data_IF_462774493748
#
_entry.id   IF_462774493748
#
_cell.length_a   1.000
_cell.length_b   1.000
_cell.length_c   1.000
_cell.angle_alpha   90.00
_cell.angle_beta   90.00
_cell.angle_gamma   90.00
#
_symmetry.space_group_name_H-M   'P 1'
#
loop_
_entity.id
_entity.type
_entity.pdbx_description
1 polymer ?
#
# COMPACT_ATOMS: atom_id res chain seq x y z
N UNK A 1 67.34 -13.46 -4.76
CA UNK A 1 67.91 -14.45 -3.99
C UNK A 1 67.92 -13.25 -2.89
N UNK A 2 67.97 -13.73 -1.50
CA UNK A 2 67.65 -12.95 -0.60
C UNK A 2 69.09 -12.48 0.47
N UNK A 3 69.42 -11.15 0.34
CA UNK A 3 69.98 -11.06 1.75
C UNK A 3 69.62 -9.98 2.40
N UNK A 4 69.48 -10.09 3.97
CA UNK A 4 69.17 -8.92 4.54
C UNK A 4 70.64 -9.19 5.53
N UNK A 5 70.85 -7.50 6.04
CA UNK A 5 72.10 -7.18 6.82
C UNK A 5 71.43 -6.15 7.62
N UNK A 6 70.99 -6.61 9.26
CA UNK A 6 71.10 -5.72 10.18
C UNK A 6 72.30 -5.08 10.54
N UNK A 7 72.56 -3.87 10.90
CA UNK A 7 73.26 -3.60 11.81
C UNK A 7 72.77 -2.27 12.74
N UNK A 8 72.51 -2.11 13.37
CA UNK A 8 71.87 -0.94 14.56
C UNK A 8 73.03 -0.07 15.14
N UNK A 9 72.14 1.10 15.89
CA UNK A 9 72.74 0.97 16.99
C UNK A 9 72.26 3.17 17.17
N UNK A 10 71.46 3.46 17.78
CA UNK A 10 71.57 4.22 19.20
C UNK A 10 71.79 5.99 18.84
N UNK A 11 70.44 6.49 18.81
CA UNK A 11 69.67 7.44 20.35
C UNK A 11 70.41 8.49 20.57
N UNK A 12 69.89 9.65 20.24
CA UNK A 12 69.52 10.69 20.67
C UNK A 12 69.32 11.97 20.17
N UNK A 13 67.76 12.62 20.05
CA UNK A 13 66.81 13.20 21.08
C UNK A 13 66.70 14.66 20.49
N UNK A 14 65.62 15.06 19.59
CA UNK A 14 65.18 15.79 19.67
C UNK A 14 63.36 15.82 19.14
N UNK A 15 62.64 15.79 20.25
CA UNK A 15 61.09 15.83 20.65
C UNK A 15 60.24 16.38 19.28
N UNK A 16 60.17 15.90 17.91
CA UNK A 16 59.15 16.39 17.14
C UNK A 16 57.87 16.06 17.97
N UNK A 17 57.33 17.13 18.06
CA UNK A 17 56.06 16.92 18.46
C UNK A 17 55.06 16.08 16.85
N UNK A 18 54.65 15.43 17.26
CA UNK A 18 53.12 14.81 16.19
C UNK A 18 52.27 15.98 16.31
N UNK A 19 52.22 17.04 15.39
CA UNK A 19 51.07 17.51 14.71
C UNK A 19 50.02 16.33 13.72
N UNK A 20 49.71 15.48 14.22
CA UNK A 20 48.37 14.75 13.65
C UNK A 20 47.09 14.67 14.84
N UNK A 21 46.30 16.08 15.16
CA UNK A 21 45.22 15.84 15.30
C UNK A 21 44.73 14.83 14.31
N UNK A 22 44.58 13.90 14.56
CA UNK A 22 43.62 12.64 13.97
C UNK A 22 42.45 12.56 14.68
N UNK A 23 41.16 13.60 13.73
CA UNK A 23 39.94 13.18 14.16
C UNK A 23 39.98 11.86 14.86
N UNK A 24 39.58 11.97 16.07
CA UNK A 24 38.93 10.53 16.22
C UNK A 24 37.25 10.25 15.91
N UNK A 25 37.32 9.18 14.99
CA UNK A 25 35.94 8.72 14.83
C UNK A 25 35.05 8.38 15.69
N UNK A 26 34.54 9.49 16.12
CA UNK A 26 33.45 9.11 17.62
C UNK A 26 32.25 9.20 17.44
N UNK A 27 32.04 7.55 16.74
CA UNK A 27 29.97 7.15 16.62
C UNK A 27 29.48 7.67 17.92
N UNK A 28 28.91 8.69 17.78
CA UNK A 28 28.29 9.38 19.09
C UNK A 28 26.99 9.09 19.57
N UNK A 29 27.18 7.52 19.93
CA UNK A 29 26.12 6.96 20.94
C UNK A 29 26.46 6.83 22.60
N UNK A 30 26.17 7.49 23.42
CA UNK A 30 25.98 7.12 24.47
C UNK A 30 24.81 7.22 25.17
N UNK A 31 24.52 6.47 25.72
CA UNK A 31 23.06 5.77 26.55
C UNK A 31 22.93 5.99 28.12
N UNK A 32 24.19 6.73 28.84
CA UNK A 32 24.16 6.86 29.92
C UNK A 32 24.99 7.78 30.44
N UNK A 33 24.93 8.87 30.63
CA UNK A 33 24.81 10.41 30.75
C UNK A 33 26.32 10.13 31.76
N UNK A 34 27.29 9.59 31.35
CA UNK A 34 28.61 10.29 31.77
C UNK A 34 29.08 11.63 31.25
N UNK A 35 29.67 12.13 32.71
CA UNK A 35 30.42 13.69 32.59
C UNK A 35 31.21 14.11 31.64
N UNK A 36 31.81 13.65 30.86
CA UNK A 36 32.49 13.76 29.67
C UNK A 36 32.10 12.09 28.33
N UNK A 37 31.55 12.58 27.59
CA UNK A 37 31.37 11.70 26.61
C UNK A 37 32.75 11.87 25.89
N UNK A 38 33.53 10.69 25.14
CA UNK A 38 34.92 10.93 24.54
C UNK A 38 34.35 11.85 23.01
N UNK A 39 33.29 12.20 22.58
CA UNK A 39 33.15 12.87 21.94
C UNK A 39 32.01 14.42 22.29
N UNK A 40 32.93 15.29 21.64
CA UNK A 40 32.26 17.43 21.65
C UNK A 40 30.38 16.95 21.53
N UNK A 41 30.28 16.23 20.78
CA UNK A 41 28.42 16.26 20.94
C UNK A 41 28.10 14.60 20.27
N UNK A 42 26.73 14.44 21.06
CA UNK A 42 26.37 12.32 20.77
C UNK A 42 24.68 13.16 20.40
N UNK A 43 24.35 11.70 19.67
CA UNK A 43 23.06 11.47 19.11
C UNK A 43 22.18 10.92 20.35
N UNK A 44 21.54 11.47 21.14
CA UNK A 44 20.79 10.94 22.08
C UNK A 44 19.11 10.36 21.75
N UNK A 45 18.76 9.21 22.11
CA UNK A 45 17.99 8.51 21.89
C UNK A 45 17.53 8.32 19.79
N UNK A 46 18.46 8.30 19.60
CA UNK A 46 18.05 7.77 18.06
C UNK A 46 16.61 7.17 17.44
N UNK A 47 16.11 7.70 16.35
CA UNK A 47 14.53 7.09 16.33
C UNK A 47 15.16 5.67 15.35
N UNK A 48 14.31 4.79 15.82
CA UNK A 48 14.35 3.31 14.76
C UNK A 48 13.46 4.20 13.06
N UNK A 49 13.83 3.15 12.29
CA UNK A 49 13.08 3.32 11.46
C UNK A 49 12.14 2.34 10.95
N UNK A 50 11.15 1.89 11.33
CA UNK A 50 10.56 0.95 10.38
C UNK A 50 10.38 0.65 9.05
N UNK A 51 9.85 -0.48 8.22
CA UNK A 51 9.59 -0.79 7.00
C UNK A 51 8.84 0.50 6.50
N UNK A 52 9.39 0.97 5.20
CA UNK A 52 8.60 2.24 4.77
C UNK A 52 8.06 2.04 3.52
N UNK A 53 7.01 2.65 2.87
CA UNK A 53 6.56 2.70 1.69
C UNK A 53 7.03 2.85 0.57
N UNK A 54 7.13 2.60 -0.39
CA UNK A 54 6.95 3.76 -2.03
C UNK A 54 5.87 3.66 -2.38
N UNK A 55 5.97 5.21 -2.44
CA UNK A 55 5.03 6.41 -2.04
C UNK A 55 4.72 6.37 -0.08
N UNK A 56 5.15 6.04 0.92
CA UNK A 56 4.35 6.54 2.03
C UNK A 56 5.37 7.10 2.21
N UNK A 57 5.83 8.14 3.84
CA UNK A 57 6.74 8.80 4.47
C UNK A 57 6.98 8.27 6.07
N UNK A 58 8.11 8.47 5.99
CA UNK A 58 8.35 8.05 8.00
C UNK A 58 9.40 9.49 8.16
N UNK A 59 8.86 9.43 9.21
CA UNK A 59 9.96 10.62 9.86
C UNK A 59 10.25 10.69 11.46
N UNK A 60 11.63 10.63 11.33
CA UNK A 60 12.29 10.23 12.52
C UNK A 60 13.14 11.69 12.80
N UNK A 61 12.82 11.43 14.59
CA UNK A 61 13.94 13.01 14.71
C UNK A 61 15.02 12.74 16.07
N UNK A 62 16.18 13.22 15.43
CA UNK A 62 17.22 12.81 15.71
C UNK A 62 17.26 14.10 17.22
N UNK A 63 18.05 14.08 18.16
CA UNK A 63 18.33 14.71 19.06
C UNK A 63 20.23 14.58 19.40
N UNK A 64 20.60 15.98 18.99
CA UNK A 64 21.90 16.23 19.33
C UNK A 64 22.22 16.93 20.50
N UNK A 65 22.85 16.43 21.41
CA UNK A 65 23.32 16.90 22.88
C UNK A 65 24.97 17.60 22.75
N UNK A 66 25.28 18.63 22.82
CA UNK A 66 26.45 19.53 23.23
C UNK A 66 27.22 18.93 24.53
N UNK A 67 28.29 18.04 24.50
CA UNK A 67 28.70 17.15 25.52
C UNK A 67 29.94 18.15 25.69
N UNK A 68 30.53 19.08 25.07
CA UNK A 68 31.59 20.13 25.83
C UNK A 68 31.32 20.89 26.86
N UNK A 69 31.96 21.99 27.59
CA UNK A 69 32.09 22.45 28.57
C UNK A 69 31.75 23.66 28.24
N UNK A 70 31.58 24.28 26.82
CA UNK A 70 31.16 25.31 26.24
C UNK A 70 30.16 25.17 24.94
N UNK A 71 29.88 26.77 24.23
CA UNK A 71 28.93 26.37 23.20
C UNK A 71 29.79 26.28 21.95
N UNK A 72 29.01 25.18 20.79
CA UNK A 72 29.72 25.57 19.98
C UNK A 72 28.90 25.63 18.79
N UNK A 73 29.10 25.62 17.52
CA UNK A 73 28.55 26.37 16.27
C UNK A 73 28.52 25.12 15.72
N UNK A 74 27.28 25.12 14.67
CA UNK A 74 26.74 23.90 14.09
C UNK A 74 27.30 24.62 13.16
N UNK A 75 27.91 23.64 12.05
CA UNK A 75 28.43 24.59 10.34
C UNK A 75 27.61 23.65 9.51
N UNK A 76 27.06 22.49 9.58
CA UNK A 76 25.82 22.22 8.34
C UNK A 76 25.08 20.90 9.42
N UNK A 77 24.42 20.89 8.18
CA UNK A 77 23.45 19.11 8.56
C UNK A 77 23.18 18.76 7.10
N UNK A 78 23.50 17.34 6.92
CA UNK A 78 23.49 16.82 5.89
C UNK A 78 22.84 15.63 5.74
N UNK A 79 22.46 14.87 4.68
CA UNK A 79 22.51 13.54 4.64
C UNK A 79 23.13 12.66 4.07
N UNK A 80 24.26 12.01 4.40
CA UNK A 80 24.91 11.25 3.54
C UNK A 80 24.45 9.57 2.70
N UNK A 81 24.29 9.57 1.69
CA UNK A 81 23.56 8.74 1.07
C UNK A 81 24.48 7.58 1.11
N UNK A 82 24.32 6.34 1.24
CA UNK A 82 25.33 5.28 1.26
C UNK A 82 24.50 4.12 0.34
N UNK A 83 23.30 4.24 -0.20
CA UNK A 83 22.14 3.68 -1.22
C UNK A 83 22.20 4.05 -2.48
N UNK A 84 21.53 3.81 -3.40
CA UNK A 84 21.31 3.50 -4.45
C UNK A 84 19.84 4.26 -5.09
N UNK A 85 19.79 4.31 -3.56
CA UNK A 85 17.88 5.46 -3.34
C UNK A 85 18.05 6.61 -4.34
N UNK A 86 17.11 7.01 -4.75
CA UNK A 86 17.07 9.01 -5.35
C UNK A 86 17.67 9.57 -4.50
N UNK A 87 18.03 10.83 -4.26
CA UNK A 87 18.92 11.81 -3.22
C UNK A 87 17.16 12.25 -2.84
N UNK A 88 16.15 12.63 -3.40
CA UNK A 88 15.12 12.74 -3.22
C UNK A 88 14.16 11.94 -2.13
N UNK A 89 14.77 10.65 -2.11
CA UNK A 89 14.67 9.53 -0.98
C UNK A 89 14.28 10.08 0.31
N UNK A 90 15.00 11.59 0.43
CA UNK A 90 14.76 11.79 2.16
C UNK A 90 15.30 13.10 1.86
N UNK A 91 14.60 14.08 2.91
CA UNK A 91 14.62 15.06 3.28
C UNK A 91 14.86 15.56 4.43
N UNK A 92 15.70 16.62 4.88
CA UNK A 92 15.65 17.35 6.55
C UNK A 92 14.31 18.15 6.64
N UNK A 93 13.68 17.96 7.91
CA UNK A 93 12.61 18.93 7.63
C UNK A 93 12.12 19.56 9.15
N UNK A 94 11.78 20.49 9.27
CA UNK A 94 11.92 21.23 10.28
C UNK A 94 11.09 20.31 11.05
N UNK A 95 11.40 20.29 12.67
CA UNK A 95 10.83 19.40 13.89
C UNK A 95 9.68 20.47 14.83
N UNK A 96 8.94 19.56 15.43
CA UNK A 96 8.09 20.41 15.79
C UNK A 96 8.60 21.76 16.77
N UNK A 97 9.10 21.38 17.64
CA UNK A 97 9.74 21.92 18.25
C UNK A 97 12.12 21.96 18.61
N UNK A 98 12.50 23.47 19.20
CA UNK A 98 14.07 23.09 19.22
C UNK A 98 14.63 22.69 18.48
N UNK A 99 14.62 22.87 17.23
CA UNK A 99 15.36 22.53 16.32
C UNK A 99 17.04 23.29 16.02
N UNK A 100 17.31 21.87 15.72
CA UNK A 100 18.84 22.44 15.33
C UNK A 100 19.53 23.70 13.98
N UNK A 101 19.84 24.71 13.96
CA UNK A 101 19.80 25.44 13.08
C UNK A 101 21.07 25.76 12.76
N UNK A 102 21.66 25.52 11.64
CA UNK A 102 22.77 26.03 10.72
C UNK A 102 22.90 27.50 11.16
N UNK A 103 25.12 27.50 11.75
CA UNK A 103 25.40 29.16 12.24
C UNK A 103 24.65 29.11 13.20
N UNK A 104 24.31 28.88 13.92
CA UNK A 104 23.60 28.88 15.53
C UNK A 104 24.88 28.17 16.44
N UNK A 105 24.82 28.81 17.66
CA UNK A 105 25.89 27.71 18.70
C UNK A 105 24.73 27.13 19.41
N UNK A 106 25.25 26.30 20.04
CA UNK A 106 24.62 25.09 20.70
C UNK A 106 25.19 25.24 22.27
N UNK A 107 24.60 25.85 22.91
CA UNK A 107 24.75 25.68 24.68
C UNK A 107 25.53 24.16 25.27
N UNK A 108 26.52 24.96 26.53
CA UNK A 108 26.88 23.33 27.15
C UNK A 108 25.71 22.96 27.50
N UNK A 109 25.90 21.15 27.89
CA UNK A 109 24.51 20.63 27.83
C UNK A 109 23.63 20.07 27.00
N UNK A 110 23.46 21.43 26.17
CA UNK A 110 21.86 21.92 25.69
C UNK A 110 21.60 20.90 24.42
N UNK A 111 20.60 20.46 23.84
CA UNK A 111 19.60 19.51 23.10
C UNK A 111 19.23 20.31 21.67
N UNK A 112 19.67 20.03 20.50
CA UNK A 112 18.82 20.46 19.49
C UNK A 112 17.84 19.34 18.27
N UNK A 113 17.07 19.58 17.78
CA UNK A 113 16.47 18.35 17.28
C UNK A 113 17.18 18.38 15.81
N UNK A 114 16.73 16.95 15.05
CA UNK A 114 16.91 17.32 13.76
C UNK A 114 15.84 16.51 13.39
N UNK A 115 14.64 16.89 12.40
CA UNK A 115 14.15 15.69 12.03
C UNK A 115 14.44 15.39 10.56
N UNK A 116 13.76 14.04 10.06
CA UNK A 116 14.72 13.43 8.88
C UNK A 116 13.64 13.10 8.58
N UNK A 117 12.96 13.23 7.07
CA UNK A 117 12.05 12.16 6.69
C UNK A 117 12.19 11.92 5.84
N UNK A 118 11.52 10.31 5.54
CA UNK A 118 11.98 9.12 4.24
C UNK A 118 10.75 9.36 3.77
N UNK A 119 11.14 9.62 2.39
CA UNK A 119 10.14 9.86 1.15
C UNK A 119 10.47 8.98 0.14
N UNK A 120 10.59 7.58 -0.29
CA UNK A 120 10.98 6.63 -1.00
C UNK A 120 10.32 6.40 -2.04
N UNK A 121 10.82 6.96 -3.12
CA UNK A 121 10.15 7.15 -4.76
C UNK A 121 10.72 5.67 -5.55
N UNK A 122 11.05 4.59 -4.75
CA UNK A 122 11.75 3.52 -5.59
C UNK A 122 12.27 2.58 -4.44
N UNK A 123 11.54 1.01 -4.49
CA UNK A 123 12.35 0.02 -3.63
C UNK A 123 13.59 -0.07 -3.71
N UNK A 124 13.95 -0.86 -2.41
CA UNK A 124 15.64 -0.79 -2.09
C UNK A 124 15.48 -0.78 -0.83
N UNK A 125 16.92 -0.97 -0.45
CA UNK A 125 17.51 -0.44 1.10
C UNK A 125 17.77 0.33 1.41
N UNK A 126 17.46 1.31 2.17
CA UNK A 126 17.83 2.83 2.78
C UNK A 126 19.08 2.05 3.53
N UNK A 127 20.20 2.87 3.36
CA UNK A 127 21.12 2.78 4.26
C UNK A 127 21.88 4.89 4.04
N UNK A 128 21.34 5.48 5.16
CA UNK A 128 22.21 6.77 5.13
C UNK A 128 22.46 7.35 6.24
N UNK A 129 23.59 8.06 6.40
CA UNK A 129 24.00 8.94 7.51
C UNK A 129 23.57 10.47 7.84
N UNK A 130 23.02 10.51 8.80
CA UNK A 130 22.55 12.10 9.20
C UNK A 130 23.92 12.18 9.10
N UNK A 131 24.94 13.65 9.15
CA UNK A 131 25.87 14.08 9.24
C UNK A 131 25.86 15.63 9.73
N UNK A 132 26.37 15.90 11.04
CA UNK A 132 26.37 17.31 11.29
C UNK A 132 27.91 17.86 11.71
N UNK A 133 28.44 18.86 11.17
CA UNK A 133 29.60 19.65 11.19
C UNK A 133 29.53 20.64 12.59
N UNK A 134 30.34 20.66 13.20
CA UNK A 134 30.55 21.46 13.87
C UNK A 134 31.90 22.10 14.34
N UNK A 135 31.98 23.28 15.06
CA UNK A 135 33.25 24.08 15.26
C UNK A 135 34.19 23.86 16.31
N UNK A 136 34.43 22.06 16.64
CA UNK A 136 35.37 21.61 17.70
C UNK A 136 36.51 21.17 17.62
N UNK A 137 36.88 20.24 18.40
CA UNK A 137 38.28 19.58 17.69
C UNK A 137 37.37 18.00 17.11
N UNK A 138 36.12 17.95 16.91
CA UNK A 138 35.66 16.99 16.51
C UNK A 138 34.46 17.51 15.01
N UNK A 139 35.40 17.39 14.21
CA UNK A 139 34.66 18.64 12.99
C UNK A 139 33.12 17.80 12.28
N UNK A 140 32.85 16.48 12.72
CA UNK A 140 32.01 16.02 11.91
C UNK A 140 30.93 14.60 12.99
N UNK A 141 30.08 14.74 13.52
CA UNK A 141 29.81 13.74 14.09
C UNK A 141 28.63 12.95 13.46
N UNK A 142 28.72 11.59 13.15
CA UNK A 142 27.78 10.64 12.56
C UNK A 142 26.47 10.18 13.29
N UNK A 143 25.68 9.92 12.60
CA UNK A 143 24.49 9.30 13.64
C UNK A 143 24.57 8.10 13.28
N UNK A 144 23.60 7.29 14.03
CA UNK A 144 23.52 5.63 13.39
C UNK A 144 23.10 5.40 12.08
N UNK A 145 23.44 4.43 11.31
CA UNK A 145 22.81 4.46 10.34
C UNK A 145 21.45 4.70 10.53
N UNK A 146 20.88 5.15 9.52
CA UNK A 146 19.01 4.96 8.69
C UNK A 146 19.26 3.81 8.38
N UNK A 147 18.92 2.91 8.45
CA UNK A 147 18.58 1.47 7.48
C UNK A 147 17.48 1.02 7.80
N UNK A 148 16.85 1.22 6.51
CA UNK A 148 15.02 0.32 6.52
C UNK A 148 14.74 -0.04 5.16
N UNK A 149 14.13 -1.45 5.17
CA UNK A 149 13.57 -1.93 3.83
C UNK A 149 12.71 -0.57 3.07
N UNK A 150 12.36 -0.73 1.81
CA UNK A 150 11.21 0.01 1.26
C UNK A 150 11.17 -0.86 0.03
N UNK A 151 9.88 -1.42 0.83
CA UNK A 151 9.10 -2.18 -0.25
C UNK A 151 7.63 -1.71 -1.11
N UNK A 152 7.16 -2.38 -1.73
CA UNK A 152 5.71 -2.27 -1.88
C UNK A 152 5.16 -2.78 0.27
N UNK A 153 4.92 -1.62 0.95
CA UNK A 153 4.40 -2.04 2.33
C UNK A 153 2.76 -2.56 1.26
N UNK A 154 2.44 -3.84 0.73
CA UNK A 154 1.40 -4.47 0.83
C UNK A 154 2.34 -5.21 3.04
N UNK A 155 1.48 -4.82 3.37
CA UNK A 155 1.83 -5.49 4.60
C UNK A 155 1.35 -6.64 4.49
N UNK A 156 1.54 -7.75 5.35
CA UNK A 156 0.97 -9.11 5.03
C UNK A 156 -0.30 -8.68 5.42
N UNK A 157 -0.91 -8.81 3.91
CA UNK A 157 -2.58 -9.38 4.10
C UNK A 157 -2.85 -10.87 5.05
N UNK A 158 -3.83 -10.73 5.51
CA UNK A 158 -4.48 -11.92 6.07
C UNK A 158 -3.59 -13.27 5.32
N UNK A 159 -2.57 -13.78 5.83
CA UNK A 159 -1.67 -15.11 5.14
C UNK A 159 -2.61 -16.23 4.92
N UNK A 160 -2.73 -16.79 4.41
CA UNK A 160 -3.09 -18.49 4.39
C UNK A 160 -2.45 -19.32 4.92
N UNK A 161 -3.40 -20.60 5.50
CA UNK A 161 -2.04 -21.39 5.99
C UNK A 161 -0.91 -21.81 5.09
N UNK A 162 0.22 -22.56 5.54
CA UNK A 162 1.06 -22.84 4.42
C UNK A 162 0.59 -24.06 3.01
N UNK A 163 1.03 -24.34 2.25
CA UNK A 163 0.36 -24.66 0.80
C UNK A 163 -0.89 -24.79 0.29
N UNK A 164 -1.41 -23.54 0.86
CA UNK A 164 -2.49 -23.02 0.24
C UNK A 164 -2.65 -22.63 -1.30
N UNK A 165 -3.00 -23.45 -2.27
CA UNK A 165 -3.05 -22.95 -3.77
C UNK A 165 -4.16 -23.51 -4.32
N UNK A 166 -5.39 -22.60 -4.31
CA UNK A 166 -6.60 -22.70 -4.76
C UNK A 166 -6.70 -22.70 -6.07
N UNK A 167 -7.18 -23.97 -6.95
CA UNK A 167 -7.51 -23.63 -8.45
C UNK A 167 -8.61 -22.76 -8.57
N UNK A 168 -8.85 -21.44 -8.36
CA UNK A 168 -10.09 -20.31 -8.99
C UNK A 168 -10.49 -21.03 -10.23
N UNK A 169 -11.70 -21.26 -10.73
CA UNK A 169 -12.36 -21.13 -11.61
C UNK A 169 -12.01 -19.82 -12.39
N UNK A 170 -11.40 -20.08 -13.67
CA UNK A 170 -11.20 -18.96 -14.78
C UNK A 170 -12.78 -18.73 -15.70
N UNK A 171 -13.53 -17.23 -15.24
CA UNK A 171 -14.33 -16.75 -15.65
C UNK A 171 -14.77 -17.47 -17.49
N UNK A 172 -15.73 -18.03 -17.60
CA UNK A 172 -15.91 -18.49 -18.94
C UNK A 172 -16.03 -17.47 -19.73
N UNK A 173 -15.39 -17.52 -21.29
CA UNK A 173 -14.87 -16.35 -21.76
C UNK A 173 -16.17 -15.70 -22.93
N UNK A 174 -17.59 -16.51 -23.29
CA UNK A 174 -18.78 -15.83 -23.71
C UNK A 174 -19.49 -15.60 -22.22
N UNK A 175 -18.85 -15.26 -20.77
CA UNK A 175 -19.15 -14.45 -20.18
C UNK A 175 -18.97 -13.31 -19.59
N UNK A 176 -17.72 -12.54 -20.78
CA UNK A 176 -17.09 -11.75 -21.02
C UNK A 176 -17.96 -10.34 -21.52
N UNK A 177 -18.27 -11.36 -22.54
CA UNK A 177 -20.10 -9.87 -23.02
C UNK A 177 -20.67 -9.28 -22.19
N UNK A 178 -21.59 -10.10 -21.37
CA UNK A 178 -22.48 -9.70 -20.55
C UNK A 178 -21.78 -9.19 -19.21
N UNK A 179 -22.09 -7.54 -19.49
CA UNK A 179 -21.94 -6.40 -18.42
C UNK A 179 -22.93 -6.71 -17.67
N UNK A 180 -23.88 -6.61 -17.46
CA UNK A 180 -25.46 -6.89 -16.67
C UNK A 180 -26.15 -8.21 -16.89
N UNK A 181 -26.29 -9.06 -15.91
CA UNK A 181 -27.12 -9.92 -15.53
C UNK A 181 -27.96 -10.31 -14.54
N UNK A 182 -29.77 -9.72 -14.99
CA UNK A 182 -30.53 -10.21 -14.01
C UNK A 182 -31.15 -11.32 -14.32
N UNK A 183 -32.03 -11.93 -13.14
CA UNK A 183 -33.36 -12.21 -13.14
C UNK A 183 -34.83 -11.54 -13.20
N UNK A 184 -35.28 -10.80 -12.60
CA UNK A 184 -36.10 -10.19 -12.24
C UNK A 184 -36.58 -8.39 -13.39
N UNK A 185 -35.75 -8.20 -13.34
CA UNK A 185 -36.04 -6.59 -13.79
C UNK A 185 -34.51 -6.03 -13.74
N UNK A 186 -34.24 -5.39 -15.16
CA UNK A 186 -33.19 -4.07 -14.76
C UNK A 186 -33.52 -2.72 -15.02
N UNK A 187 -33.03 -1.94 -14.03
CA UNK A 187 -33.74 -0.34 -14.24
C UNK A 187 -33.08 0.29 -14.17
N UNK A 188 -33.00 1.62 -14.65
CA UNK A 188 -32.19 2.39 -15.20
C UNK A 188 -32.69 4.28 -14.97
N UNK A 189 -31.87 5.18 -13.87
CA UNK A 189 -32.28 6.45 -14.04
C UNK A 189 -31.07 7.10 -14.35
N UNK A 190 -31.10 8.00 -15.01
CA UNK A 190 -30.17 8.76 -15.13
C UNK A 190 -29.26 8.21 -16.71
N UNK A 191 -28.40 9.05 -17.42
CA UNK A 191 -27.60 8.71 -17.95
C UNK A 191 -26.43 7.52 -17.74
N UNK A 192 -26.82 6.20 -17.76
CA UNK A 192 -25.64 4.98 -17.84
C UNK A 192 -25.74 4.72 -19.06
N UNK A 193 -23.81 4.25 -18.61
CA UNK A 193 -23.64 4.02 -20.21
C UNK A 193 -22.64 2.17 -19.08
N UNK A 194 -23.42 0.82 -20.15
CA UNK A 194 -22.98 -0.06 -19.84
C UNK A 194 -22.48 -0.52 -21.69
N UNK A 195 -21.09 -0.68 -20.93
CA UNK A 195 -20.14 -1.71 -22.01
C UNK A 195 -20.24 -2.72 -22.14
N UNK A 196 -21.09 -3.48 -22.86
CA UNK A 196 -21.29 -4.79 -23.29
C UNK A 196 -22.57 -5.30 -22.88
N UNK A 197 -23.20 -7.20 -23.11
CA UNK A 197 -24.27 -7.28 -23.01
C UNK A 197 -25.15 -6.98 -22.08
N UNK A 198 -26.48 -6.85 -22.14
CA UNK A 198 -27.38 -6.94 -20.91
C UNK A 198 -28.16 -7.57 -21.33
N UNK A 199 -28.02 -9.02 -20.49
CA UNK A 199 -28.93 -10.06 -20.15
C UNK A 199 -29.79 -9.71 -19.14
N UNK A 200 -31.09 -10.35 -19.67
CA UNK A 200 -32.11 -10.42 -18.49
C UNK A 200 -33.00 -11.93 -19.09
N UNK A 201 -32.73 -12.72 -17.73
CA UNK A 201 -34.38 -13.56 -18.29
C UNK A 201 -34.46 -14.30 -16.61
N UNK A 202 -35.93 -15.18 -16.01
CA UNK A 202 -36.65 -14.79 -17.33
C UNK A 202 -37.83 -13.46 -17.23
N UNK A 203 -37.26 -12.41 -16.35
CA UNK A 203 -37.79 -11.25 -16.33
C UNK A 203 -37.72 -10.86 -18.18
N UNK A 204 -38.90 -10.14 -17.81
CA UNK A 204 -39.28 -9.31 -19.68
C UNK A 204 -38.94 -7.75 -19.44
N UNK A 205 -38.76 -7.05 -18.58
CA UNK A 205 -38.66 -5.67 -18.12
C UNK A 205 -36.94 -5.07 -17.96
N UNK A 206 -37.11 -4.21 -19.04
CA UNK A 206 -35.80 -3.70 -19.28
C UNK A 206 -36.22 -1.99 -18.91
N UNK A 207 -35.81 -1.28 -17.71
CA UNK A 207 -36.57 0.42 -17.76
C UNK A 207 -35.23 0.98 -17.95
N UNK A 208 -36.10 2.27 -18.59
CA UNK A 208 -34.71 3.77 -18.61
C UNK A 208 -33.43 3.73 -19.70
N UNK A 209 -33.70 2.74 -20.64
CA UNK A 209 -32.84 2.74 -21.83
C UNK A 209 -33.33 3.24 -22.87
N UNK A 210 -33.42 4.20 -23.06
CA UNK A 210 -33.01 5.24 -22.53
C UNK A 210 -33.36 6.32 -21.42
N UNK A 211 -32.92 7.07 -21.01
CA UNK A 211 -31.62 7.91 -21.12
C UNK A 211 -30.52 6.85 -21.38
N UNK A 212 -30.67 5.84 -20.62
CA UNK A 212 -28.93 4.97 -20.26
C UNK A 212 -29.07 4.33 -21.72
N UNK A 213 -27.13 4.07 -22.12
CA UNK A 213 -27.14 3.14 -22.85
C UNK A 213 -25.88 2.28 -22.98
N UNK A 214 -26.13 1.13 -23.97
CA UNK A 214 -25.63 0.34 -24.32
C UNK A 214 -24.72 0.03 -25.43
N UNK A 215 -23.47 0.39 -24.80
CA UNK A 215 -22.22 0.38 -25.58
C UNK A 215 -21.33 -0.96 -26.49
N UNK A 216 -21.06 -1.41 -27.20
CA UNK A 216 -20.21 -2.55 -27.97
C UNK A 216 -21.15 -3.99 -27.21
N UNK A 217 -22.67 -4.04 -26.88
CA UNK A 217 -22.98 -5.04 -26.86
C UNK A 217 -24.55 -5.00 -27.37
N UNK A 218 -25.38 -5.62 -26.69
CA UNK A 218 -27.01 -5.82 -27.08
C UNK A 218 -27.26 -6.54 -26.01
N UNK A 219 -28.99 -6.21 -26.11
CA UNK A 219 -30.33 -6.28 -25.22
C UNK A 219 -30.95 -8.03 -25.57
N UNK A 220 -30.36 -9.09 -24.49
CA UNK A 220 -30.80 -10.20 -24.76
C UNK A 220 -31.91 -10.46 -23.83
N UNK A 221 -33.18 -10.48 -23.82
CA UNK A 221 -34.17 -10.56 -23.01
C UNK A 221 -35.07 -11.77 -23.36
N UNK A 222 -34.59 -12.40 -22.31
CA UNK A 222 -35.61 -14.16 -22.26
C UNK A 222 -35.46 -14.96 -23.27
N UNK A 223 -34.30 -14.87 -23.97
CA UNK A 223 -33.67 -15.62 -25.04
C UNK A 223 -32.47 -16.80 -24.52
N UNK A 224 -32.65 -17.38 -26.04
CA UNK A 224 -31.22 -18.51 -25.32
C UNK A 224 -30.11 -17.76 -24.82
N UNK A 225 -29.31 -16.44 -25.66
CA UNK A 225 -28.44 -16.03 -24.62
C UNK A 225 -28.40 -15.68 -23.25
N UNK A 226 -29.59 -15.22 -23.41
CA UNK A 226 -29.64 -14.81 -21.71
C UNK A 226 -29.62 -16.14 -21.00
N UNK A 227 -30.26 -16.83 -21.26
CA UNK A 227 -30.85 -18.11 -20.53
C UNK A 227 -29.30 -19.09 -20.51
N UNK A 228 -28.34 -18.80 -21.40
CA UNK A 228 -27.11 -19.59 -21.31
C UNK A 228 -26.18 -18.90 -20.36
N UNK A 229 -26.50 -17.56 -20.62
CA UNK A 229 -25.54 -16.43 -19.80
C UNK A 229 -25.94 -16.85 -18.19
N UNK A 230 -26.86 -16.95 -17.86
CA UNK A 230 -27.49 -16.73 -16.44
C UNK A 230 -26.86 -18.43 -15.88
N UNK A 231 -27.38 -19.70 -16.59
CA UNK A 231 -26.68 -20.92 -16.47
C UNK A 231 -25.55 -20.79 -15.94
N UNK A 232 -24.41 -20.31 -16.96
CA UNK A 232 -23.37 -20.52 -16.54
C UNK A 232 -22.42 -19.11 -15.67
N UNK A 233 -23.50 -17.88 -15.21
CA UNK A 233 -23.00 -16.97 -14.01
C UNK A 233 -23.40 -17.99 -13.24
N UNK A 234 -24.56 -18.92 -12.42
CA UNK A 234 -24.91 -20.06 -11.27
C UNK A 234 -24.18 -20.79 -11.40
N UNK A 235 -23.68 -20.79 -12.44
CA UNK A 235 -22.66 -22.51 -12.00
C UNK A 235 -21.19 -21.68 -11.97
N UNK A 236 -21.04 -20.48 -12.24
CA UNK A 236 -19.38 -19.60 -11.44
C UNK A 236 -19.48 -19.42 -10.25
N UNK A 237 -20.89 -18.63 -9.81
CA UNK A 237 -21.52 -18.88 -8.42
C UNK A 237 -20.66 -20.12 -7.34
N UNK A 238 -21.33 -21.18 -8.22
CA UNK A 238 -21.14 -22.39 -6.84
C UNK A 238 -19.92 -22.72 -7.00
N UNK A 239 -18.97 -22.54 -8.09
CA UNK A 239 -17.79 -22.92 -8.05
C UNK A 239 -16.85 -21.87 -7.27
N UNK A 240 -17.23 -20.69 -6.93
CA UNK A 240 -16.50 -19.37 -6.12
C UNK A 240 -17.20 -20.22 -4.59
N UNK A 241 -18.20 -20.38 -4.27
CA UNK A 241 -18.55 -20.76 -3.15
C UNK A 241 -17.99 -22.37 -2.75
N UNK A 242 -17.85 -22.79 -3.65
CA UNK A 242 -17.14 -24.08 -3.34
C UNK A 242 -15.62 -24.24 -3.04
N UNK A 243 -14.80 -22.79 -3.53
CA UNK A 243 -13.67 -22.43 -2.88
C UNK A 243 -13.27 -22.41 -1.09
N UNK A 244 -12.01 -23.53 -1.14
CA UNK A 244 -11.75 -23.21 0.69
C UNK A 244 -11.40 -21.67 0.69
N UNK A 245 -11.31 -21.19 1.81
CA UNK A 245 -11.03 -20.09 2.60
C UNK A 245 -9.72 -20.23 2.48
N UNK A 246 -9.10 -18.91 1.81
CA UNK A 246 -7.51 -18.43 2.41
C UNK A 246 -7.77 -18.29 3.77
N UNK A 247 -8.55 -17.16 4.15
CA UNK A 247 -8.77 -16.81 5.45
C UNK A 247 -10.18 -16.43 5.86
N UNK A 248 -10.72 -16.30 6.98
CA UNK A 248 -12.24 -16.30 7.26
C UNK A 248 -12.08 -14.98 8.14
N UNK A 249 -12.94 -14.44 7.98
CA UNK A 249 -13.68 -12.89 8.48
C UNK A 249 -14.74 -13.23 9.15
N UNK A 250 -14.91 -12.80 10.70
CA UNK A 250 -15.61 -12.94 11.72
C UNK A 250 -17.06 -11.64 11.31
N UNK A 251 -18.22 -11.46 11.98
CA UNK A 251 -19.32 -10.66 11.82
C UNK A 251 -18.98 -9.48 11.80
N UNK A 252 -19.56 -8.28 10.58
CA UNK A 252 -19.25 -7.04 11.06
C UNK A 252 -17.89 -6.80 10.30
N UNK A 253 -17.12 -6.98 9.40
CA UNK A 253 -15.38 -7.00 8.84
C UNK A 253 -15.74 -6.08 8.06
N UNK A 254 -14.76 -4.73 7.89
CA UNK A 254 -14.75 -3.99 7.44
C UNK A 254 -13.48 -4.17 6.06
N UNK A 255 -13.65 -4.44 4.52
CA UNK A 255 -12.62 -4.97 3.61
C UNK A 255 -11.69 -3.58 3.79
N UNK A 256 -11.86 -2.18 4.34
CA UNK A 256 -11.12 -1.30 4.01
C UNK A 256 -9.90 -1.36 4.94
N UNK A 257 -10.35 -2.16 6.03
CA UNK A 257 -9.30 -2.74 7.05
C UNK A 257 -8.10 -3.34 6.61
N UNK A 258 -8.34 -3.98 5.29
CA UNK A 258 -7.28 -5.03 5.25
C UNK A 258 -6.69 -4.73 3.57
N UNK A 259 -6.47 -3.43 3.45
CA UNK A 259 -6.20 -2.71 2.32
C UNK A 259 -4.71 -2.28 2.97
N UNK A 260 -3.94 -2.37 2.19
CA UNK A 260 -3.96 -2.75 0.74
C UNK A 260 -3.85 -4.57 1.00
N UNK A 261 -4.57 -5.36 0.07
CA UNK A 261 -4.97 -6.55 -0.20
C UNK A 261 -4.10 -7.30 -0.86
N UNK A 262 -3.07 -8.33 -0.95
CA UNK A 262 -2.73 -8.86 -1.72
C UNK A 262 -3.45 -10.67 -2.51
N UNK A 263 -4.00 -10.68 -4.05
CA UNK A 263 -4.37 -11.49 -4.25
C UNK A 263 -3.36 -12.72 -4.60
N UNK A 264 -2.49 -12.36 -4.92
CA UNK A 264 -1.40 -13.52 -5.39
C UNK A 264 -0.72 -14.42 -3.59
N UNK A 265 -1.19 -13.69 -2.59
CA UNK A 265 -0.91 -14.39 -1.38
C UNK A 265 -2.38 -14.62 -0.62
N UNK A 266 -3.48 -13.82 -0.67
CA UNK A 266 -4.42 -14.40 -0.11
C UNK A 266 -5.54 -14.30 -1.23
N UNK A 267 -5.55 -15.33 -2.00
CA UNK A 267 -6.54 -15.76 -2.99
C UNK A 267 -8.21 -16.03 -2.64
N UNK A 268 -8.79 -15.90 -1.51
CA UNK A 268 -9.98 -16.59 -1.19
C UNK A 268 -10.34 -15.24 0.60
N UNK A 269 -10.81 -15.01 -0.08
CA UNK A 269 -11.36 -13.70 1.35
C UNK A 269 -13.07 -14.44 1.71
N UNK A 270 -13.29 -14.76 3.17
CA UNK A 270 -14.46 -15.06 3.49
C UNK A 270 -14.57 -14.62 4.60
N UNK A 271 -16.13 -13.94 4.32
CA UNK A 271 -16.75 -13.52 5.18
C UNK A 271 -18.12 -14.14 5.67
N UNK A 272 -18.00 -14.78 7.39
CA UNK A 272 -19.12 -15.46 7.51
C UNK A 272 -20.65 -14.16 7.67
N UNK A 273 -20.60 -12.98 7.29
CA UNK A 273 -22.03 -12.06 7.46
C UNK A 273 -21.76 -11.29 6.29
N UNK A 274 -22.41 -10.52 6.60
CA UNK A 274 -22.39 -9.30 5.84
C UNK A 274 -21.12 -8.20 5.74
N UNK A 275 -20.62 -7.99 4.49
CA UNK A 275 -19.09 -7.34 4.55
C UNK A 275 -19.34 -5.61 4.26
N UNK A 276 -18.12 -4.65 4.56
CA UNK A 276 -18.67 -3.45 4.21
C UNK A 276 -17.63 -3.01 3.75
N UNK A 277 -17.19 -2.02 2.81
CA UNK A 277 -16.55 -1.22 2.30
C UNK A 277 -16.89 0.39 2.76
N UNK A 278 -15.99 0.93 3.61
CA UNK A 278 -16.37 2.40 4.34
C UNK A 278 -15.04 2.90 3.79
N UNK A 279 -13.71 2.79 3.54
CA UNK A 279 -12.67 3.63 3.11
C UNK A 279 -12.23 2.93 1.64
N UNK A 280 -10.94 3.36 1.43
CA UNK A 280 -10.33 3.19 0.36
C UNK A 280 -9.43 2.20 0.33
N UNK A 281 -9.74 0.91 -0.76
CA UNK A 281 -9.17 0.05 -1.14
C UNK A 281 -8.22 -0.50 -2.28
N UNK A 282 -6.91 -0.78 -1.53
CA UNK A 282 -5.85 -1.07 -2.63
C UNK A 282 -6.01 -3.15 -3.01
N UNK A 283 -6.33 -3.36 -3.74
CA UNK A 283 -5.77 -4.65 -4.25
C UNK A 283 -4.47 -4.97 -5.27
N UNK A 284 -3.70 -5.65 -4.63
CA UNK A 284 -2.43 -5.93 -5.36
C UNK A 284 -2.22 -6.93 -5.78
N UNK A 285 -1.85 -6.89 -7.34
CA UNK A 285 -1.73 -8.41 -7.56
C UNK A 285 -1.02 -8.25 -9.34
N UNK A 286 0.27 -9.40 -9.31
CA UNK A 286 0.66 -9.40 -10.74
C UNK A 286 -0.13 -9.96 -11.59
N UNK A 287 -0.07 -10.26 -12.96
CA UNK A 287 -1.02 -10.52 -14.00
C UNK A 287 -0.65 -12.16 -13.63
N UNK A 288 -1.95 -12.25 -13.80
CA UNK A 288 -2.80 -13.80 -13.48
C UNK A 288 -2.82 -14.11 -12.16
N UNK A 289 -2.36 -13.05 -11.08
CA UNK A 289 -3.01 -13.37 -9.83
C UNK A 289 -4.65 -13.11 -9.90
N UNK A 290 -5.70 -13.64 -8.73
CA UNK A 290 -6.48 -13.65 -8.41
C UNK A 290 -7.55 -14.05 -7.23
N UNK A 291 -8.41 -12.97 -7.33
CA UNK A 291 -8.95 -12.79 -5.64
C UNK A 291 -10.61 -13.26 -5.90
N UNK A 292 -10.83 -14.14 -4.92
CA UNK A 292 -12.61 -14.04 -4.66
C UNK A 292 -12.59 -13.73 -3.26
N UNK A 293 -13.98 -13.07 -3.09
CA UNK A 293 -14.54 -12.21 -1.74
C UNK A 293 -15.90 -13.38 -1.58
N UNK A 294 -15.83 -13.90 -1.39
CA UNK A 294 -17.03 -14.89 -0.59
C UNK A 294 -17.60 -14.25 0.75
N UNK A 295 -18.48 -13.56 0.70
CA UNK A 295 -19.65 -12.54 1.40
C UNK A 295 -21.38 -13.87 1.86
N UNK A 296 -21.31 -14.21 3.00
CA UNK A 296 -22.49 -14.77 3.11
C UNK A 296 -23.81 -14.22 2.97
N UNK A 297 -23.76 -12.73 3.18
CA UNK A 297 -24.85 -12.14 3.26
C UNK A 297 -24.74 -10.96 2.33
N UNK A 298 -25.16 -9.77 2.95
CA UNK A 298 -24.47 -8.07 1.84
C UNK A 298 -23.60 -7.79 1.82
N UNK A 299 -23.20 -7.41 0.16
CA UNK A 299 -22.11 -6.53 0.29
C UNK A 299 -22.49 -4.66 0.38
N UNK A 300 -21.99 -4.40 1.31
CA UNK A 300 -22.32 -2.54 1.00
C UNK A 300 -21.25 -1.68 1.05
N UNK A 301 -21.23 -0.96 -0.10
CA UNK A 301 -20.14 -0.13 -0.45
C UNK A 301 -20.46 0.99 0.35
N UNK A 302 -19.69 2.16 0.68
CA UNK A 302 -20.30 3.79 1.34
C UNK A 302 -19.87 3.97 0.42
N UNK A 303 -20.64 5.48 0.44
CA UNK A 303 -20.44 6.70 -0.87
C UNK A 303 -19.33 7.14 -0.75
N UNK A 304 -18.74 7.24 -2.00
CA UNK A 304 -17.07 7.87 -2.47
C UNK A 304 -15.93 6.76 -1.83
N UNK A 305 -16.40 5.02 -1.34
CA UNK A 305 -15.24 4.44 -0.93
C UNK A 305 -15.00 4.07 -2.72
N UNK A 306 -13.64 3.88 -2.38
CA UNK A 306 -13.26 4.09 -4.20
C UNK A 306 -12.03 2.57 -3.63
N UNK A 307 -12.42 1.30 -4.63
CA UNK A 307 -11.43 0.73 -4.51
C UNK A 307 -10.67 0.49 -6.42
N UNK A 308 -9.22 0.30 -5.98
CA UNK A 308 -8.07 0.64 -6.97
C UNK A 308 -7.65 -0.88 -6.74
N UNK A 309 -7.19 -0.88 -8.05
CA UNK A 309 -6.02 -1.68 -8.45
C UNK A 309 -4.77 -1.97 -8.62
N UNK A 310 -3.53 -2.65 -8.11
CA UNK A 310 -2.47 -2.24 -8.26
C UNK A 310 -1.30 -3.72 -8.91
N UNK A 311 -0.24 -3.10 -9.47
CA UNK A 311 0.77 -4.45 -9.83
C UNK A 311 0.22 -5.53 -10.96
N UNK A 312 -0.74 -4.73 -11.81
CA UNK A 312 -0.93 -5.15 -13.23
C UNK A 312 -2.18 -6.56 -13.09
N UNK A 313 -2.55 -6.77 -11.60
CA UNK A 313 -3.96 -7.59 -11.95
C UNK A 313 -5.68 -7.26 -12.65
N UNK A 314 -5.69 -8.08 -12.92
CA UNK A 314 -7.11 -7.50 -14.68
C UNK A 314 -8.08 -7.77 -13.33
N UNK A 315 -9.04 -6.72 -13.97
CA UNK A 315 -10.28 -6.75 -13.51
C UNK A 315 -11.08 -7.69 -13.24
N UNK A 316 -10.95 -8.82 -14.45
CA UNK A 316 -12.25 -9.63 -14.62
C UNK A 316 -11.25 -11.26 -13.73
N UNK A 317 -10.22 -11.10 -13.05
CA UNK A 317 -9.74 -11.69 -11.87
C UNK A 317 -10.38 -11.77 -10.59
N UNK A 318 -11.35 -10.43 -10.50
CA UNK A 318 -11.73 -10.44 -8.87
C UNK A 318 -13.05 -10.54 -9.18
N UNK A 319 -13.23 -11.34 -8.47
CA UNK A 319 -14.79 -11.59 -8.57
C UNK A 319 -15.45 -11.93 -6.86
N UNK A 320 -17.04 -11.42 -6.63
CA UNK A 320 -17.32 -11.59 -5.45
C UNK A 320 -18.73 -11.97 -5.64
N UNK A 321 -18.34 -13.18 -4.53
CA UNK A 321 -19.67 -14.41 -4.22
C UNK A 321 -20.20 -13.58 -3.51
N UNK A 322 -21.27 -13.30 -3.26
CA UNK A 322 -22.44 -12.19 -3.03
C UNK A 322 -23.51 -13.53 -2.34
N UNK A 323 -23.94 -13.72 -0.89
CA UNK A 323 -25.11 -14.95 -1.04
C UNK A 323 -26.67 -14.04 -0.69
N UNK A 324 -26.13 -12.85 -1.20
CA UNK A 324 -27.65 -12.17 -1.22
C UNK A 324 -27.10 -10.80 -1.99
N UNK A 325 -27.34 -9.70 -1.31
CA UNK A 325 -27.59 -8.72 -2.15
C UNK A 325 -26.08 -7.51 -2.08
N UNK A 326 -25.93 -6.74 -3.43
CA UNK A 326 -24.90 -5.90 -3.07
C UNK A 326 -25.34 -4.68 -3.70
N UNK A 327 -24.70 -3.51 -2.79
CA UNK A 327 -25.39 -1.96 -2.65
C UNK A 327 -24.03 -1.09 -3.11
N UNK A 328 -24.10 -0.52 -3.84
CA UNK A 328 -22.61 0.33 -4.33
C UNK A 328 -23.10 1.97 -3.80
N UNK A 329 -22.63 2.38 -3.04
CA UNK A 329 -23.16 3.52 -2.25
C UNK A 329 -22.46 4.76 -3.47
N UNK A 330 -23.17 6.19 -3.46
CA UNK A 330 -22.91 7.45 -4.69
C UNK A 330 -21.67 7.60 -5.19
N UNK A 331 -21.29 7.84 -6.06
CA UNK A 331 -19.63 7.81 -6.46
C UNK A 331 -18.83 7.30 -5.93
N UNK A 332 -19.28 5.91 -5.43
CA UNK A 332 -18.09 4.78 -5.25
C UNK A 332 -17.64 3.88 -6.48
N UNK A 333 -16.59 3.46 -6.32
CA UNK A 333 -15.58 2.96 -7.20
C UNK A 333 -15.64 1.48 -6.90
N UNK A 334 -16.24 0.24 -7.55
CA UNK A 334 -15.85 -1.29 -7.16
C UNK A 334 -15.34 -1.65 -8.61
N UNK A 335 -13.88 -2.41 -8.06
CA UNK A 335 -13.91 -3.80 -9.33
C UNK A 335 -14.14 -4.93 -8.94
N UNK A 336 -14.36 -5.39 -10.43
CA UNK A 336 -14.50 -7.04 -10.90
C UNK A 336 -15.87 -7.29 -10.91
N UNK A 337 -16.21 -9.15 -10.61
CA UNK A 337 -17.15 -9.32 -10.99
C UNK A 337 -18.11 -9.55 -9.73
N UNK A 338 -19.23 -9.13 -10.19
CA UNK A 338 -19.85 -8.81 -9.01
C UNK A 338 -21.14 -10.13 -9.07
N UNK A 339 -20.95 -10.98 -8.31
CA UNK A 339 -22.03 -12.38 -9.18
C UNK A 339 -22.39 -12.36 -7.54
N UNK A 340 -23.87 -11.80 -7.47
CA UNK A 340 -24.53 -11.90 -6.30
C UNK A 340 -26.08 -12.88 -6.06
N UNK A 341 -26.36 -13.30 -5.11
CA UNK A 341 -27.62 -14.43 -5.16
C UNK A 341 -28.98 -13.93 -5.82
N UNK A 342 -29.27 -12.67 -4.64
CA UNK A 342 -30.11 -11.79 -5.04
C UNK A 342 -29.75 -10.34 -5.98
N UNK A 343 -29.88 -9.29 -5.55
CA UNK A 343 -29.82 -7.66 -6.31
C UNK A 343 -28.49 -7.32 -6.13
N UNK A 344 -28.46 -6.65 -7.21
CA UNK A 344 -27.73 -5.63 -7.30
C UNK A 344 -28.14 -4.14 -7.47
N UNK A 345 -27.75 -3.42 -6.52
CA UNK A 345 -28.36 -2.19 -6.97
C UNK A 345 -26.84 -0.75 -6.61
N UNK A 346 -26.80 -0.50 -7.97
CA UNK A 346 -25.73 0.75 -8.12
C UNK A 346 -26.43 2.28 -7.95
N UNK A 347 -26.47 2.77 -6.97
CA UNK A 347 -26.64 4.29 -6.42
C UNK A 347 -25.71 4.69 -7.54
N UNK A 348 -26.65 6.30 -7.55
CA UNK A 348 -26.13 7.59 -8.28
C UNK A 348 -24.76 7.75 -8.91
N UNK A 349 -24.23 7.89 -9.80
CA UNK A 349 -22.57 7.91 -10.06
C UNK A 349 -21.79 6.57 -9.45
N UNK A 350 -21.89 5.92 -8.80
CA UNK A 350 -21.67 4.51 -8.32
C UNK A 350 -20.49 3.92 -10.10
N UNK A 351 -19.28 4.08 -9.85
CA UNK A 351 -18.73 3.52 -10.99
C UNK A 351 -18.14 1.73 -10.43
N UNK A 352 -18.59 1.15 -11.22
CA UNK A 352 -18.30 -0.58 -11.89
C UNK A 352 -17.08 -0.86 -12.73
N UNK A 353 -16.17 -1.04 -12.12
CA UNK A 353 -15.19 -1.47 -13.21
C UNK A 353 -15.29 -3.18 -13.67
N UNK A 354 -16.28 -3.86 -13.88
CA UNK A 354 -15.92 -4.86 -14.30
C UNK A 354 -17.57 -5.38 -14.35
N UNK A 355 -18.47 -6.33 -13.67
CA UNK A 355 -19.47 -6.81 -14.02
C UNK A 355 -20.65 -7.16 -13.21
N UNK A 356 -21.88 -6.47 -13.29
CA UNK A 356 -22.96 -6.98 -12.19
C UNK A 356 -23.79 -7.89 -12.42
N UNK A 357 -24.01 -9.29 -12.01
CA UNK A 357 -24.75 -10.82 -11.97
C UNK A 357 -25.51 -10.72 -11.09
N UNK A 358 -26.87 -10.31 -11.22
CA UNK A 358 -27.92 -10.87 -10.00
C UNK A 358 -28.73 -11.63 -10.47
N UNK A 359 -28.46 -13.10 -9.84
CA UNK A 359 -28.25 -14.30 -10.05
C UNK A 359 -30.19 -14.51 -10.18
N UNK A 360 -30.62 -14.18 -9.16
CA UNK A 360 -32.43 -14.35 -8.80
C UNK A 360 -33.37 -12.75 -8.48
N UNK A 361 -32.57 -11.94 -8.63
CA UNK A 361 -32.73 -10.44 -8.30
C UNK A 361 -32.87 -9.47 -9.47
N UNK A 362 -33.30 -8.39 -8.94
CA UNK A 362 -32.89 -7.15 -10.02
C UNK A 362 -31.49 -6.65 -10.33
N UNK A 363 -31.37 -5.96 -11.29
CA UNK A 363 -30.08 -4.75 -11.08
C UNK A 363 -31.01 -3.57 -11.25
N UNK A 364 -30.23 -2.43 -10.27
CA UNK A 364 -30.76 -1.14 -10.41
C UNK A 364 -29.94 0.04 -10.64
N UNK A 365 -30.15 0.80 -11.37
CA UNK A 365 -28.79 1.88 -12.06
C UNK A 365 -29.23 3.15 -11.70
N UNK A 366 -27.99 4.18 -11.80
CA UNK A 366 -28.68 5.57 -11.28
C UNK A 366 -27.44 5.89 -12.18
N UNK A 367 -27.10 6.49 -13.13
CA UNK A 367 -26.15 7.41 -13.84
C UNK A 367 -25.04 6.61 -13.84
N UNK A 368 -24.52 5.33 -13.89
CA UNK A 368 -23.53 4.79 -13.77
C UNK A 368 -22.70 4.54 -15.04
N UNK A 369 -21.37 4.02 -14.94
CA UNK A 369 -20.57 3.96 -15.70
C UNK A 369 -20.26 2.28 -15.41
N UNK A 370 -20.75 1.25 -16.36
CA UNK A 370 -20.04 -0.02 -16.08
C UNK A 370 -18.92 -0.59 -17.16
N UNK A 371 -17.91 -0.71 -16.84
CA UNK A 371 -17.00 -0.92 -18.17
C UNK A 371 -16.27 -2.47 -17.13
N UNK A 372 -16.45 -3.46 -17.93
CA UNK A 372 -15.82 -4.27 -17.78
C UNK A 372 -14.15 -3.83 -18.44
N UNK A 373 -13.33 -4.98 -17.70
CA UNK A 373 -11.93 -4.55 -18.35
C UNK A 373 -11.93 -4.55 -19.87
N UNK A 374 -11.01 -4.17 -20.76
CA UNK A 374 -10.64 -4.62 -22.27
C UNK A 374 -9.61 -5.25 -22.27
#
# INVERSE_FOLDING_TARGET
MFKKTQHGAIILGLLLLPLATQAQPCRGVDANGNPFAKCDASFINPPIFGAVCIDGSSTGTFTVRNNTPAPFKINYIRIQDNDALPQAATTIVQGPTNNCVVGSSLASGATCNISVELLPLAAGTFNRILQVGINTRQVEVDAPAITTVVGSCVGPGPTPPPGFTPTIPATPSFLYSSSILAYSTVTNTGPTVVNGDLDLTPGSAVTGFPPGIIINGVQNIDNTTATNVRTAATTYFNQLNALPCSVTFGAGTDISTLSPINCGVTPVLCFTSSALMTGPVVLNGVAGDSCTFKIASTLTVSNGAVMTTAGGISNDNISWAIGSSATLGTNSTLVGIIDASASISLNTGARLNGRAWALNGAVTLDSNPVNPAA
#
